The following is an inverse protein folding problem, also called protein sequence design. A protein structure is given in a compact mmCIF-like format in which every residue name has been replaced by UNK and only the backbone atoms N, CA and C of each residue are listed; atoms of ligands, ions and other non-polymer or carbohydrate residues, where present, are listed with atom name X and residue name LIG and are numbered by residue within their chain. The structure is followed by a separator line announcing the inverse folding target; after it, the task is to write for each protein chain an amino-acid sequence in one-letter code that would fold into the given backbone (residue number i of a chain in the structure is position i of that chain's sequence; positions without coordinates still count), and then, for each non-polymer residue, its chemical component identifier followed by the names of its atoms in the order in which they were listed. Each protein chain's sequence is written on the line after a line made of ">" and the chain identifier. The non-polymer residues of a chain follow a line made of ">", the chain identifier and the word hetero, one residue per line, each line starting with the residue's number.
data_IF_196768377542
#
_entry.id   IF_196768377542
#
_cell.length_a   1.000
_cell.length_b   1.000
_cell.length_c   1.000
_cell.angle_alpha   90.00
_cell.angle_beta   90.00
_cell.angle_gamma   90.00
#
_symmetry.space_group_name_H-M   'P 1'
#
loop_
_entity.id
_entity.type
_entity.pdbx_description
1 polymer ?
#
# COMPACT_ATOMS: atom_id res chain seq x y z
N UNK A 1 -22.60 17.23 8.81
CA UNK A 1 -21.88 17.27 9.75
C UNK A 1 -21.48 15.02 9.55
N UNK A 2 -20.53 14.68 9.21
CA UNK A 2 -20.69 13.17 9.39
C UNK A 2 -20.46 13.14 10.69
N UNK A 3 -21.74 11.97 10.87
CA UNK A 3 -22.22 11.45 12.33
C UNK A 3 -22.28 10.01 12.35
N UNK A 4 -22.20 9.06 13.39
CA UNK A 4 -23.23 7.62 13.96
C UNK A 4 -21.84 7.09 13.26
N UNK A 5 -22.49 6.06 12.52
CA UNK A 5 -21.53 4.72 12.20
C UNK A 5 -21.05 5.30 10.98
N UNK A 6 -21.25 6.17 10.07
CA UNK A 6 -20.72 6.79 8.92
C UNK A 6 -19.41 7.57 9.55
N UNK A 7 -19.07 8.35 10.42
CA UNK A 7 -17.87 9.01 11.18
C UNK A 7 -17.24 8.12 11.87
N UNK A 8 -17.61 6.89 12.12
CA UNK A 8 -16.69 5.36 12.76
C UNK A 8 -16.31 5.08 11.77
N UNK A 9 -16.81 4.91 10.74
CA UNK A 9 -16.52 4.32 9.27
C UNK A 9 -15.49 5.22 8.52
N UNK A 10 -15.99 5.99 8.76
CA UNK A 10 -14.50 7.51 8.00
C UNK A 10 -13.14 7.15 9.10
N UNK A 11 -13.44 7.32 10.31
CA UNK A 11 -12.25 7.01 11.19
C UNK A 11 -11.44 6.12 11.31
N UNK A 12 -12.03 4.61 10.90
CA UNK A 12 -11.50 3.46 10.71
C UNK A 12 -10.61 3.53 9.21
N UNK A 13 -11.61 4.00 8.49
CA UNK A 13 -10.88 4.34 6.72
C UNK A 13 -9.70 4.70 6.95
N UNK A 14 -9.42 6.39 7.75
CA UNK A 14 -8.21 7.02 7.76
C UNK A 14 -7.34 6.30 8.36
N UNK A 15 -7.82 6.07 9.58
CA UNK A 15 -6.48 4.95 10.40
C UNK A 15 -6.02 3.61 9.49
N UNK A 16 -6.83 2.58 8.80
CA UNK A 16 -6.48 1.79 7.94
C UNK A 16 -5.16 1.73 6.70
N UNK A 17 -5.83 3.55 6.05
CA UNK A 17 -4.87 3.87 5.07
C UNK A 17 -3.36 4.49 5.56
N UNK A 18 -3.72 5.20 7.29
CA UNK A 18 -2.51 5.59 7.76
C UNK A 18 -1.46 5.08 8.13
N UNK A 19 -2.14 3.59 8.36
CA UNK A 19 -1.54 2.09 8.76
C UNK A 19 -0.59 1.61 7.57
N UNK A 20 -1.28 1.51 6.58
CA UNK A 20 -0.94 0.68 5.28
C UNK A 20 0.68 2.06 4.48
N UNK A 21 -0.03 3.51 4.63
CA UNK A 21 0.98 4.59 4.00
C UNK A 21 2.31 4.15 4.98
N UNK A 22 2.24 4.14 6.58
CA UNK A 22 3.17 3.66 7.46
C UNK A 22 3.83 2.60 7.11
N UNK A 23 3.58 1.39 6.42
CA UNK A 23 4.55 0.37 6.07
C UNK A 23 4.76 0.60 5.08
N UNK A 24 4.33 0.90 3.47
CA UNK A 24 4.70 1.73 2.19
C UNK A 24 6.13 2.78 2.60
N UNK A 25 5.87 3.61 3.53
CA UNK A 25 7.14 4.51 3.64
C UNK A 25 8.30 3.88 4.17
N UNK A 26 7.88 3.11 5.53
CA UNK A 26 9.13 1.82 5.96
C UNK A 26 10.05 1.47 4.75
N UNK A 27 9.32 1.13 3.93
CA UNK A 27 9.97 0.23 2.94
C UNK A 27 10.94 1.35 1.80
N UNK A 28 10.24 2.53 1.87
CA UNK A 28 10.70 3.39 1.00
C UNK A 28 11.74 4.33 1.67
N UNK A 29 11.47 4.30 2.87
CA UNK A 29 12.94 4.94 3.88
C UNK A 29 13.88 4.81 4.44
N UNK A 30 13.71 2.97 4.18
CA UNK A 30 15.08 1.93 5.03
C UNK A 30 14.93 0.95 4.80
N UNK A 31 14.18 -0.06 4.59
CA UNK A 31 14.01 -1.32 4.14
C UNK A 31 14.61 -1.57 3.21
N UNK A 32 14.11 -1.08 2.11
CA UNK A 32 14.67 -1.47 0.78
C UNK A 32 16.09 -0.68 0.71
N UNK A 33 16.33 0.53 1.24
CA UNK A 33 17.84 0.68 1.25
C UNK A 33 19.24 -0.08 1.87
N UNK A 34 18.64 -0.79 3.13
CA UNK A 34 19.00 -1.97 4.18
C UNK A 34 19.41 -3.18 3.31
N UNK A 35 18.01 -3.64 2.14
CA UNK A 35 18.97 -4.90 1.64
C UNK A 35 19.24 -4.26 0.58
N UNK A 36 19.05 -2.79 -0.05
CA UNK A 36 19.83 -3.23 -1.86
C UNK A 36 21.72 -2.72 -0.93
N UNK A 37 21.62 -2.57 0.25
CA UNK A 37 23.38 -2.58 0.88
C UNK A 37 23.36 -3.72 0.94
N UNK A 38 23.53 -4.80 1.09
CA UNK A 38 23.53 -6.07 1.67
C UNK A 38 24.45 -6.65 -0.39
N UNK A 39 24.89 -7.83 -0.26
CA UNK A 39 25.19 -8.74 -1.27
C UNK A 39 24.26 -8.96 -2.08
N UNK A 40 23.99 -9.13 -3.32
CA UNK A 40 22.94 -9.25 -4.43
C UNK A 40 22.05 -10.28 -3.78
N UNK A 41 23.33 -11.96 -3.66
CA UNK A 41 22.10 -12.85 -2.60
C UNK A 41 21.35 -12.82 -1.75
N UNK A 42 22.25 -12.13 -0.74
CA UNK A 42 21.83 -11.97 0.99
C UNK A 42 19.76 -10.59 0.42
N UNK A 43 20.59 -9.89 -0.10
CA UNK A 43 19.25 -9.34 -0.81
C UNK A 43 18.04 -9.39 -1.51
N UNK A 44 18.29 -10.41 -2.37
CA UNK A 44 17.25 -11.13 -2.88
C UNK A 44 16.83 -12.41 -1.90
N UNK A 45 17.99 -12.96 -1.30
CA UNK A 45 16.84 -13.86 -0.19
C UNK A 45 15.95 -13.56 0.96
N UNK A 46 16.75 -12.43 1.58
CA UNK A 46 15.89 -11.43 2.62
C UNK A 46 14.46 -10.99 1.70
N UNK A 47 14.99 -10.25 0.69
CA UNK A 47 13.16 -9.73 0.22
C UNK A 47 12.11 -10.71 -0.47
N UNK A 48 12.83 -11.62 -0.81
CA UNK A 48 11.91 -13.30 -1.15
C UNK A 48 11.16 -14.24 0.07
N UNK A 49 11.66 -13.67 1.44
CA UNK A 49 11.25 -14.07 2.70
C UNK A 49 10.45 -13.23 2.97
N UNK A 50 10.94 -11.56 3.09
CA UNK A 50 9.81 -10.50 3.54
C UNK A 50 8.36 -10.97 2.30
N UNK A 51 8.66 -11.10 0.98
CA UNK A 51 7.41 -11.73 0.02
C UNK A 51 6.60 -12.44 0.74
N UNK A 52 6.97 -13.87 1.18
CA UNK A 52 5.89 -14.75 1.57
C UNK A 52 5.54 -14.30 2.93
N UNK A 53 5.99 -13.48 4.02
CA UNK A 53 5.79 -13.02 5.24
C UNK A 53 4.81 -12.08 5.11
N UNK A 54 4.81 -10.92 3.96
CA UNK A 54 3.65 -10.83 3.50
C UNK A 54 2.11 -11.03 3.48
N UNK A 55 2.10 -12.17 2.87
CA UNK A 55 0.80 -12.71 3.24
C UNK A 55 0.48 -13.30 4.27
N UNK A 56 1.01 -13.06 5.28
CA UNK A 56 0.49 -13.22 6.82
C UNK A 56 -0.50 -12.82 6.83
N UNK A 57 -1.53 -13.61 8.16
CA UNK A 57 -2.50 -12.99 8.43
C UNK A 57 -3.23 -11.61 8.74
N UNK A 58 -2.24 -11.15 9.17
CA UNK A 58 -2.16 -9.72 10.16
C UNK A 58 -1.89 -8.62 9.07
N UNK A 59 -0.86 -8.92 8.02
CA UNK A 59 -0.65 -7.61 6.96
C UNK A 59 -2.08 -7.91 6.10
N UNK A 60 -2.63 -8.99 5.38
CA UNK A 60 -3.40 -8.92 4.81
C UNK A 60 -5.16 -8.80 4.96
N UNK A 61 -5.08 -9.03 6.64
CA UNK A 61 -6.39 -7.90 7.58
C UNK A 61 -6.13 -7.03 7.35
N UNK A 62 -4.88 -5.70 7.35
CA UNK A 62 -4.56 -4.13 7.13
C UNK A 62 -4.81 -3.50 6.12
N UNK A 63 -4.23 -4.78 4.92
CA UNK A 63 -4.46 -4.48 3.81
C UNK A 63 -5.84 -4.78 3.16
N UNK A 64 -6.04 -5.57 2.95
CA UNK A 64 -7.42 -5.71 2.26
C UNK A 64 -8.83 -5.12 3.25
N UNK A 65 -8.51 -4.75 4.49
CA UNK A 65 -9.32 -4.13 5.56
C UNK A 65 -9.35 -3.11 5.19
N UNK A 66 -8.37 -2.02 4.64
CA UNK A 66 -7.85 -0.51 4.10
C UNK A 66 -9.29 -0.66 3.03
N UNK A 67 -8.92 -1.54 2.02
CA UNK A 67 -9.73 -2.04 0.19
C UNK A 67 -10.84 -1.83 0.51
N UNK A 68 -11.11 -2.91 1.56
CA UNK A 68 -12.84 -3.28 1.67
C UNK A 68 -13.35 -1.75 2.43
N UNK A 69 -13.01 -1.27 3.23
CA UNK A 69 -13.48 -0.14 3.99
C UNK A 69 -13.67 1.08 3.12
N UNK A 70 -12.33 1.23 1.70
CA UNK A 70 -12.48 2.51 0.97
C UNK A 70 -13.61 2.68 0.06
N UNK A 71 -14.09 0.76 -0.29
CA UNK A 71 -14.94 0.84 -1.14
C UNK A 71 -16.34 0.74 -0.33
N UNK A 72 -16.61 0.34 0.72
CA UNK A 72 -17.91 0.34 1.51
C UNK A 72 -18.18 1.89 1.28
N UNK A 73 -17.00 2.97 1.92
CA UNK A 73 -16.77 4.40 1.97
C UNK A 73 -17.63 4.90 0.92
N UNK A 74 -16.80 4.48 -0.29
CA UNK A 74 -17.38 4.94 -1.46
C UNK A 74 -18.62 4.59 -2.04
N UNK A 75 -19.44 3.38 -2.09
CA UNK A 75 -20.86 3.20 -1.61
C UNK A 75 -22.00 3.75 -1.58
N UNK A 76 -20.97 4.14 0.17
CA UNK A 76 -21.74 4.68 1.22
C UNK A 76 -22.04 5.77 0.83
N UNK A 77 -20.91 6.62 0.54
CA UNK A 77 -21.10 8.21 0.11
C UNK A 77 -21.67 8.48 -0.74
N UNK A 78 -21.26 7.44 -2.30
CA UNK A 78 -22.33 7.85 -3.86
C UNK A 78 -23.88 7.92 -3.52
N UNK A 79 -24.35 6.75 -2.33
CA UNK A 79 -25.67 6.53 -1.92
C UNK A 79 -26.83 7.96 -1.31
N UNK A 80 -25.56 8.37 -0.26
CA UNK A 80 -25.85 9.17 0.83
C UNK A 80 -25.88 10.05 -0.11
N UNK A 81 -25.12 10.66 -0.51
CA UNK A 81 -24.16 12.09 -1.43
C UNK A 81 -24.62 13.31 -0.23
N UNK A 82 -23.75 13.28 0.96
CA UNK A 82 -23.85 14.02 2.26
C UNK A 82 -22.93 15.32 1.43
N UNK A 83 -23.97 16.20 2.05
CA UNK A 83 -23.78 18.09 1.98
C UNK A 83 -22.15 18.18 1.83
N UNK A 84 -21.59 17.97 2.62
CA UNK A 84 -20.09 17.97 3.43
C UNK A 84 -19.20 16.51 3.20
N UNK A 85 -17.92 16.81 2.95
CA UNK A 85 -16.96 15.37 2.85
C UNK A 85 -17.43 15.03 1.65
N UNK A 86 -18.20 14.92 0.97
CA UNK A 86 -18.22 14.17 -0.22
C UNK A 86 -17.18 13.63 -1.14
N UNK A 87 -16.24 14.59 -1.44
CA UNK A 87 -15.21 15.34 -2.30
C UNK A 87 -13.88 14.47 -1.77
N UNK A 88 -13.78 14.91 -0.10
CA UNK A 88 -13.00 14.12 0.43
C UNK A 88 -13.28 12.55 0.59
N UNK A 89 -14.12 12.08 0.86
CA UNK A 89 -14.39 10.75 1.16
C UNK A 89 -14.54 9.96 -0.24
N UNK A 90 -14.94 10.19 -1.36
CA UNK A 90 -14.55 9.82 -2.55
C UNK A 90 -12.82 9.98 -3.23
N UNK A 91 -12.39 11.00 -2.93
CA UNK A 91 -10.78 10.92 -3.25
C UNK A 91 -10.50 10.40 -2.57
N UNK A 92 -10.41 10.51 -1.42
CA UNK A 92 -9.90 9.11 -0.35
C UNK A 92 -9.49 7.75 -0.75
N UNK A 93 -11.43 7.39 -0.88
CA UNK A 93 -11.42 5.84 -1.33
C UNK A 93 -10.71 5.69 -2.86
N UNK A 94 -10.50 6.78 -3.67
CA UNK A 94 -10.19 6.19 -5.06
C UNK A 94 -8.27 6.38 -4.59
N UNK A 95 -8.08 7.09 -4.11
CA UNK A 95 -6.64 7.10 -4.04
C UNK A 95 -6.07 5.48 -3.19
N UNK A 96 -6.76 4.87 -2.75
CA UNK A 96 -6.53 3.86 -1.51
C UNK A 96 -6.50 2.44 -2.09
N UNK A 97 -8.04 2.44 -3.15
CA UNK A 97 -8.31 1.62 -4.38
C UNK A 97 -7.65 1.44 -5.52
N UNK A 98 -7.47 2.54 -5.89
CA UNK A 98 -6.66 2.69 -6.94
C UNK A 98 -5.52 2.78 -6.66
N UNK A 99 -4.76 3.80 -6.21
CA UNK A 99 -3.34 4.17 -5.87
C UNK A 99 -2.36 3.86 -5.28
N UNK A 100 -2.86 2.58 -4.08
CA UNK A 100 -2.68 1.96 -3.16
C UNK A 100 -2.61 0.19 -3.75
N UNK A 101 -3.86 -0.26 -3.61
CA UNK A 101 -4.67 -1.52 -4.15
C UNK A 101 -4.38 -1.62 -5.25
N UNK A 102 -4.78 -1.12 -6.20
CA UNK A 102 -4.30 -1.37 -7.46
C UNK A 102 -3.02 -1.47 -8.58
N UNK A 103 -2.51 -0.80 -7.68
CA UNK A 103 -1.09 -0.43 -8.17
C UNK A 103 -0.26 -1.12 -7.74
N UNK A 104 -0.15 -1.95 -6.31
CA UNK A 104 0.10 -3.22 -5.66
C UNK A 104 -0.40 -4.47 -6.46
N UNK A 105 -1.31 -4.87 -7.42
CA UNK A 105 -1.50 -5.26 -8.21
C UNK A 105 -1.41 -6.02 -9.38
N UNK A 106 -1.18 -4.22 -9.80
CA UNK A 106 -0.48 -4.17 -11.54
C UNK A 106 0.77 -3.86 -11.04
N UNK A 107 1.80 -3.70 -10.17
CA UNK A 107 3.38 -3.18 -10.35
C UNK A 107 3.69 -3.85 -9.38
N UNK A 108 3.40 -3.92 -7.65
CA UNK A 108 4.20 -4.64 -7.64
C UNK A 108 4.48 -6.65 -7.15
N UNK A 109 2.75 -6.95 -7.46
CA UNK A 109 3.17 -8.29 -7.31
C UNK A 109 3.56 -8.70 -8.47
N UNK A 110 3.80 -8.78 -9.79
CA UNK A 110 4.34 -8.92 -10.70
C UNK A 110 5.87 -8.64 -10.66
N UNK A 111 6.44 -8.08 -9.76
CA UNK A 111 7.67 -7.46 -9.99
C UNK A 111 7.91 -8.90 -8.81
N UNK A 112 7.44 -8.90 -7.67
CA UNK A 112 7.50 -9.96 -6.69
C UNK A 112 7.47 -11.62 -7.26
N UNK A 113 6.27 -11.56 -7.92
CA UNK A 113 6.53 -13.13 -8.90
C UNK A 113 8.09 -13.36 -9.71
N UNK A 114 8.61 -12.15 -10.08
CA UNK A 114 9.50 -12.32 -10.90
C UNK A 114 11.01 -12.39 -9.92
N UNK A 115 10.89 -11.71 -8.85
CA UNK A 115 12.15 -11.47 -8.03
C UNK A 115 11.72 -13.44 -7.61
N UNK A 116 10.61 -13.82 -7.06
CA UNK A 116 10.58 -15.23 -6.36
C UNK A 116 10.81 -15.82 -7.49
N UNK A 117 11.39 -15.73 -8.89
CA UNK A 117 11.83 -17.11 -9.38
C UNK A 117 13.41 -16.58 -9.55
N UNK A 118 14.28 -16.00 -9.44
CA UNK A 118 15.68 -16.00 -9.35
C UNK A 118 15.84 -16.65 -8.29
N UNK A 119 17.46 -17.32 -8.41
CA UNK A 119 18.11 -18.38 -7.59
C UNK A 119 19.30 -16.98 -7.39
N UNK A 120 18.90 -16.77 -5.77
CA UNK A 120 19.90 -15.68 -5.23
C UNK A 120 21.24 -15.96 -5.33
N UNK A 121 21.35 -17.45 -5.42
CA UNK A 121 23.20 -18.05 -5.28
C UNK A 121 23.61 -17.50 -7.07
N UNK A 122 22.94 -16.86 -7.80
CA UNK A 122 23.31 -17.12 -9.37
C UNK A 122 24.27 -15.71 -9.58
N UNK A 123 25.06 -16.06 -10.11
CA UNK A 123 25.63 -14.51 -10.19
C UNK A 123 24.66 -13.54 -11.21
N UNK A 124 24.16 -14.37 -12.13
CA UNK A 124 23.24 -13.32 -12.97
C UNK A 124 21.98 -12.81 -12.34
N UNK A 125 22.17 -12.82 -11.08
CA UNK A 125 20.76 -12.14 -10.64
C UNK A 125 20.85 -11.20 -9.94
N UNK A 126 21.93 -10.60 -9.93
CA UNK A 126 22.81 -9.46 -9.91
C UNK A 126 22.26 -8.14 -10.32
N UNK A 127 22.00 -8.59 -11.93
CA UNK A 127 21.39 -7.50 -12.75
C UNK A 127 19.76 -7.65 -12.40
N UNK A 128 19.23 -8.29 -12.63
CA UNK A 128 17.92 -8.56 -12.16
C UNK A 128 17.47 -7.91 -10.95
N UNK A 129 18.51 -8.17 -9.65
CA UNK A 129 17.74 -7.68 -8.59
C UNK A 129 18.33 -5.83 -8.32
N UNK A 130 18.92 -5.20 -8.92
CA UNK A 130 19.13 -4.33 -9.32
C UNK A 130 17.89 -3.06 -10.21
N UNK A 131 17.28 -4.41 -10.76
CA UNK A 131 16.64 -3.85 -11.59
C UNK A 131 15.32 -3.43 -10.95
N UNK A 132 15.11 -4.43 -10.22
CA UNK A 132 13.67 -4.98 -9.09
C UNK A 132 13.47 -3.71 -8.11
N UNK A 133 15.02 -3.77 -7.32
CA UNK A 133 15.05 -2.27 -6.45
C UNK A 133 14.78 -1.14 -6.57
N UNK A 134 14.96 -0.84 -7.64
CA UNK A 134 14.55 0.31 -8.18
C UNK A 134 13.13 1.08 -9.15
N UNK A 135 12.54 -0.54 -9.91
CA UNK A 135 11.30 -0.33 -10.21
C UNK A 135 10.45 -0.79 -8.77
N UNK A 136 10.66 -1.51 -8.00
CA UNK A 136 9.63 -2.16 -7.01
C UNK A 136 9.18 -0.74 -6.26
N UNK A 137 10.62 -0.23 -5.80
CA UNK A 137 10.99 1.14 -5.05
C UNK A 137 9.86 2.69 -5.51
N UNK A 138 10.01 2.47 -6.93
CA UNK A 138 9.40 3.70 -7.39
C UNK A 138 7.87 3.48 -7.33
N UNK A 139 7.43 2.19 -7.53
CA UNK A 139 6.03 2.05 -7.32
C UNK A 139 5.38 2.05 -6.04
N UNK A 140 6.44 1.71 -5.19
CA UNK A 140 5.92 1.98 -3.58
C UNK A 140 5.88 3.11 -3.17
N UNK A 141 6.91 3.99 -3.68
CA UNK A 141 6.47 5.78 -3.24
C UNK A 141 4.88 6.31 -3.50
N UNK A 142 4.74 5.45 -4.56
CA UNK A 142 3.39 5.90 -5.25
C UNK A 142 2.22 5.64 -4.18
N UNK A 143 2.26 4.16 -4.10
CA UNK A 143 1.40 3.21 -2.85
C UNK A 143 1.36 4.34 -1.43
N UNK A 144 2.81 4.50 -0.89
CA UNK A 144 3.12 5.17 0.09
C UNK A 144 2.66 6.62 0.21
N UNK A 145 2.67 7.46 -1.22
CA UNK A 145 2.24 8.92 -1.17
C UNK A 145 0.21 8.60 -1.42
N UNK A 146 -0.36 7.96 -2.14
CA UNK A 146 -1.86 7.77 -2.10
C UNK A 146 -2.11 7.40 -0.81
N UNK A 147 -1.89 6.39 0.06
CA UNK A 147 -2.32 5.99 1.20
C UNK A 147 -2.04 7.39 2.03
N UNK A 148 -0.95 7.53 2.02
CA UNK A 148 -0.96 8.57 2.99
C UNK A 148 -1.92 9.79 2.66
N UNK A 149 -2.12 10.40 1.44
CA UNK A 149 -3.37 11.38 0.67
C UNK A 149 -3.91 10.60 1.33
N UNK A 150 -4.89 9.37 1.09
CA UNK A 150 -6.01 8.92 0.97
C UNK A 150 -6.62 8.93 2.97
N UNK A 151 -5.88 8.63 3.55
CA UNK A 151 -5.52 9.24 5.15
C UNK A 151 -6.33 10.43 5.65
N UNK A 152 -5.06 11.34 4.85
CA UNK A 152 -5.30 12.65 4.65
C UNK A 152 -6.81 13.16 4.60
N UNK A 153 -7.50 13.07 3.00
CA UNK A 153 -8.23 13.50 2.42
C UNK A 153 -9.65 12.67 3.45
N UNK A 154 -9.62 11.23 4.40
CA UNK A 154 -10.49 10.78 5.36
C UNK A 154 -10.61 11.61 6.37
N UNK A 155 -9.67 12.22 6.89
CA UNK A 155 -9.58 13.07 7.81
C UNK A 155 -10.20 14.92 7.71
N UNK A 156 -9.93 15.15 6.81
CA UNK A 156 -10.42 16.47 6.22
C UNK A 156 -12.01 16.50 5.76
N UNK A 157 -12.21 15.27 5.80
CA UNK A 157 -13.93 14.93 5.76
C UNK A 157 -14.77 15.06 6.95
N UNK A 158 -13.69 14.89 7.71
CA UNK A 158 -14.45 14.85 9.78
C UNK A 158 -14.67 16.64 10.07
N UNK A 159 -13.91 17.45 9.50
CA UNK A 159 -13.62 18.57 10.02
C UNK A 159 -14.87 19.64 9.27
#
# INVERSE_FOLDING_TARGET
>A
MIEGPYFVLTVLGALACGVSAGVFIAFSAFVMKGLAALPPAQGIAAMQAINVAAVSPAFMVVFMGAAVLCLVLAVVTFVLWPEQGTVELLLGSALQLVGAFGVTVAANIPRNDALAKLDPEAPESAGPWRTYVSEWLMWNHIRGGASLAASASFILALT
#
